data_IF_376014772172
#
_entry.id   IF_376014772172
#
_cell.length_a   1.000
_cell.length_b   1.000
_cell.length_c   1.000
_cell.angle_alpha   90.00
_cell.angle_beta   90.00
_cell.angle_gamma   90.00
#
_symmetry.space_group_name_H-M   'P 1'
#
loop_
_entity.id
_entity.type
_entity.pdbx_description
1 polymer ?
#
# COMPACT_ATOMS: atom_id res chain seq x y z
N UNK A 1 -3.10 26.22 19.11
CA UNK A 1 -4.14 25.94 17.95
C UNK A 1 -3.99 24.33 17.20
N UNK A 2 -4.38 23.65 17.56
CA UNK A 2 -4.37 22.18 16.91
C UNK A 2 -5.02 22.15 15.01
N UNK A 3 -4.23 22.29 14.55
CA UNK A 3 -4.14 22.25 13.23
C UNK A 3 -5.18 21.17 13.01
N UNK A 4 -6.26 21.55 11.82
CA UNK A 4 -7.48 21.16 11.20
C UNK A 4 -6.65 19.54 10.24
N UNK A 5 -6.81 18.33 11.02
CA UNK A 5 -7.00 17.21 10.86
C UNK A 5 -6.91 16.72 8.98
N UNK A 6 -8.12 17.82 8.82
CA UNK A 6 -8.28 17.85 7.33
C UNK A 6 -6.99 18.18 6.40
N UNK A 7 -6.56 19.77 6.90
CA UNK A 7 -5.64 20.02 5.89
C UNK A 7 -4.31 18.97 6.05
N UNK A 8 -3.98 18.24 7.06
CA UNK A 8 -3.07 17.57 7.15
C UNK A 8 -2.95 16.17 6.52
N UNK A 9 -4.08 15.94 6.61
CA UNK A 9 -4.21 14.27 6.29
C UNK A 9 -5.63 14.20 5.29
N UNK A 10 -5.95 14.79 5.01
CA UNK A 10 -7.03 14.68 4.03
C UNK A 10 -8.24 14.42 4.43
N UNK A 11 -9.02 13.58 5.72
CA UNK A 11 -9.44 13.01 6.28
C UNK A 11 -9.93 14.20 7.60
N UNK A 12 -11.18 14.17 8.12
CA UNK A 12 -11.41 14.43 9.80
C UNK A 12 -11.27 13.33 10.93
N UNK A 13 -11.06 12.18 10.49
CA UNK A 13 -10.77 11.02 10.84
C UNK A 13 -9.80 10.97 11.86
N UNK A 14 -10.13 10.95 13.19
CA UNK A 14 -9.12 11.16 14.88
C UNK A 14 -8.19 10.13 14.84
N UNK A 15 -6.73 9.79 15.06
CA UNK A 15 -6.44 8.84 14.97
C UNK A 15 -6.05 8.67 17.21
N UNK A 16 -6.05 7.89 17.23
CA UNK A 16 -6.09 6.92 18.48
C UNK A 16 -4.60 7.76 19.46
N UNK A 17 -4.67 8.57 20.29
CA UNK A 17 -3.26 9.16 20.76
C UNK A 17 -2.56 7.30 20.83
N UNK A 18 -0.99 7.74 20.48
CA UNK A 18 -0.14 6.03 21.26
C UNK A 18 -0.11 6.27 22.58
N UNK A 19 0.10 5.12 22.94
CA UNK A 19 0.51 4.81 24.48
C UNK A 19 1.74 4.08 24.59
N UNK A 20 2.90 4.95 25.04
CA UNK A 20 4.03 4.20 25.10
C UNK A 20 4.19 3.34 26.21
N UNK A 21 4.85 2.16 25.45
CA UNK A 21 5.37 1.29 26.40
C UNK A 21 6.44 0.76 26.82
N UNK A 22 6.98 0.14 27.82
CA UNK A 22 8.31 0.80 27.91
C UNK A 22 8.60 -1.03 28.85
N UNK A 23 9.70 -1.68 28.44
CA UNK A 23 10.67 -2.75 29.40
C UNK A 23 11.37 -2.78 29.16
N UNK A 24 12.69 -2.43 30.27
CA UNK A 24 14.24 -2.16 30.56
C UNK A 24 14.17 -1.00 28.92
N UNK A 25 15.05 -1.48 28.16
CA UNK A 25 15.71 -0.69 27.39
C UNK A 25 14.90 -1.04 25.81
N UNK A 26 13.45 -2.14 26.12
CA UNK A 26 12.62 -2.42 24.82
C UNK A 26 11.36 -0.71 24.86
N UNK A 27 11.26 -0.49 23.88
CA UNK A 27 10.28 0.35 24.10
C UNK A 27 8.95 0.35 22.71
N UNK A 28 8.07 0.84 22.83
CA UNK A 28 6.86 0.48 21.60
C UNK A 28 5.83 1.70 21.39
N UNK A 29 5.13 2.03 20.60
CA UNK A 29 3.79 2.61 20.81
C UNK A 29 2.41 2.00 20.50
N UNK A 30 2.09 1.77 21.36
CA UNK A 30 0.31 0.80 21.30
C UNK A 30 -0.42 2.13 20.79
N UNK A 31 -0.97 1.58 19.07
CA UNK A 31 -2.36 2.35 18.57
C UNK A 31 -2.95 1.12 18.33
N UNK A 32 -4.46 1.35 18.39
CA UNK A 32 -5.65 0.72 17.88
C UNK A 32 -4.92 -0.85 17.32
N UNK A 33 -4.87 -1.32 18.77
CA UNK A 33 -4.49 -2.48 19.01
C UNK A 33 -2.80 -3.22 18.34
N UNK A 34 -2.13 -2.51 17.75
CA UNK A 34 -0.90 -2.23 17.12
C UNK A 34 0.07 -2.25 18.05
N UNK A 35 1.10 -2.45 17.40
CA UNK A 35 2.84 -1.59 18.05
C UNK A 35 3.35 -1.14 16.44
N UNK A 36 4.05 0.10 17.25
CA UNK A 36 4.42 1.28 16.38
C UNK A 36 5.79 1.80 16.98
N UNK A 37 6.95 1.85 15.89
CA UNK A 37 7.85 2.47 16.54
C UNK A 37 8.55 1.90 17.90
N UNK A 38 8.84 0.62 17.15
CA UNK A 38 9.62 -0.42 18.36
C UNK A 38 11.05 -0.34 18.37
N UNK A 39 11.47 -0.01 19.49
CA UNK A 39 13.01 0.35 19.72
C UNK A 39 13.84 -0.06 20.61
N UNK A 40 14.81 -0.42 20.73
CA UNK A 40 16.13 -0.80 21.38
C UNK A 40 17.10 0.32 21.98
N UNK A 41 17.01 1.30 23.52
CA UNK A 41 17.26 2.09 23.58
C UNK A 41 16.48 3.21 22.31
N UNK A 42 17.15 3.66 22.34
CA UNK A 42 16.65 4.92 20.74
C UNK A 42 16.83 4.38 19.61
N UNK A 43 16.94 3.29 18.99
CA UNK A 43 17.53 2.56 17.54
C UNK A 43 15.79 2.26 17.30
N UNK A 44 15.07 2.39 16.32
CA UNK A 44 14.31 1.69 15.76
C UNK A 44 14.60 0.42 14.94
N UNK A 45 13.69 -0.72 15.71
CA UNK A 45 13.91 -2.75 15.23
C UNK A 45 12.99 -2.76 14.33
N UNK A 46 11.85 -2.04 14.71
CA UNK A 46 11.07 -2.73 13.97
C UNK A 46 9.87 -0.74 13.89
N UNK A 47 9.54 -0.95 12.64
CA UNK A 47 8.31 0.03 12.71
C UNK A 47 7.06 -0.12 12.74
N UNK A 48 6.60 -1.12 12.96
CA UNK A 48 5.89 -1.44 13.32
C UNK A 48 5.33 -3.37 13.01
N UNK A 49 4.26 -3.83 14.24
CA UNK A 49 3.62 -4.86 14.16
C UNK A 49 2.33 -5.14 14.09
N UNK A 50 1.57 -4.98 13.16
CA UNK A 50 -0.07 -5.15 13.30
C UNK A 50 -0.99 -5.87 12.73
N UNK A 51 -1.93 -6.36 13.25
CA UNK A 51 -2.75 -7.47 13.07
C UNK A 51 -3.98 -7.07 11.92
N UNK A 52 -3.95 -7.21 10.74
CA UNK A 52 -4.53 -6.17 9.83
C UNK A 52 -5.61 -7.49 8.99
N UNK A 53 -6.67 -7.39 8.97
CA UNK A 53 -8.01 -7.80 8.63
C UNK A 53 -8.56 -7.53 6.99
N UNK A 54 -8.56 -7.52 5.87
CA UNK A 54 -9.09 -7.08 4.48
C UNK A 54 -10.36 -7.77 4.57
N UNK A 55 -11.20 -7.48 3.46
CA UNK A 55 -12.24 -7.66 2.86
C UNK A 55 -11.52 -7.98 1.78
N UNK A 56 -12.96 -8.79 0.62
CA UNK A 56 -12.87 -8.69 -1.12
C UNK A 56 -11.88 -7.72 -1.68
N UNK A 57 -12.26 -6.21 -1.30
CA UNK A 57 -12.00 -5.05 -2.25
C UNK A 57 -10.65 -4.92 -1.50
N UNK A 58 -10.14 -5.48 -0.58
CA UNK A 58 -8.61 -4.76 0.06
C UNK A 58 -9.08 -3.81 0.76
N UNK A 59 -10.31 -3.55 1.50
CA UNK A 59 -10.50 -2.57 2.53
C UNK A 59 -9.80 -2.97 3.64
N UNK A 60 -9.65 -2.18 4.71
CA UNK A 60 -9.20 -2.78 6.16
C UNK A 60 -10.10 -2.28 7.00
N UNK A 61 -10.58 -3.07 7.95
CA UNK A 61 -11.00 -3.21 8.83
C UNK A 61 -10.91 -2.57 9.95
N UNK A 62 -11.72 -1.72 10.69
CA UNK A 62 -10.95 -0.74 11.59
C UNK A 62 -11.96 -1.44 12.86
N UNK A 63 -11.53 -2.54 13.95
CA UNK A 63 -12.14 -2.96 14.77
C UNK A 63 -11.87 -2.10 15.86
N UNK A 64 -12.86 -1.67 17.18
CA UNK A 64 -13.20 -1.28 18.28
C UNK A 64 -12.48 -2.08 19.18
N UNK A 65 -11.51 -2.19 20.30
CA UNK A 65 -10.89 -2.93 21.12
C UNK A 65 -11.62 -2.41 22.12
N UNK A 66 -12.27 -3.99 22.83
CA UNK A 66 -13.06 -4.35 23.92
C UNK A 66 -12.02 -4.87 25.17
N UNK A 67 -12.34 -4.72 26.41
CA UNK A 67 -11.43 -5.36 27.59
C UNK A 67 -10.11 -5.29 27.45
N UNK A 68 -10.02 -4.08 27.08
CA UNK A 68 -8.43 -3.69 26.81
C UNK A 68 -7.70 -3.20 28.26
N UNK A 69 -6.79 -4.02 28.66
CA UNK A 69 -5.86 -4.42 29.92
C UNK A 69 -4.74 -3.80 29.26
N UNK A 70 -4.00 -2.76 29.79
CA UNK A 70 -2.64 -2.57 30.01
C UNK A 70 -2.07 -2.71 31.51
N UNK A 71 -1.10 -3.56 31.35
CA UNK A 71 -0.36 -3.78 32.75
C UNK A 71 1.21 -3.25 32.45
N UNK A 72 1.64 -2.28 32.86
CA UNK A 72 2.95 -1.93 32.91
C UNK A 72 4.14 -1.76 34.11
N UNK A 73 4.86 -2.49 34.08
CA UNK A 73 6.26 -2.40 35.19
C UNK A 73 7.30 -1.78 34.57
N UNK A 74 8.55 -1.34 35.35
CA UNK A 74 9.97 -1.34 35.16
C UNK A 74 10.36 -2.32 34.23
N UNK A 75 10.62 -3.22 34.39
CA UNK A 75 10.81 -4.54 33.50
C UNK A 75 10.40 -4.98 32.49
N UNK A 76 9.09 -5.06 32.49
CA UNK A 76 7.77 -5.59 31.48
C UNK A 76 6.41 -4.90 30.96
N UNK A 77 5.98 -4.99 29.97
CA UNK A 77 4.43 -4.89 29.86
C UNK A 77 3.84 -5.67 29.56
N UNK A 78 2.45 -5.91 29.48
CA UNK A 78 1.59 -6.69 29.15
C UNK A 78 0.34 -5.95 28.50
N UNK A 79 -0.20 -6.18 27.33
CA UNK A 79 -1.05 -5.47 26.90
C UNK A 79 -2.53 -6.99 26.43
N UNK A 80 -3.42 -6.38 26.73
CA UNK A 80 -4.35 -7.77 26.24
C UNK A 80 -5.94 -6.78 25.90
N UNK A 81 -6.59 -7.58 24.76
CA UNK A 81 -7.46 -7.08 24.40
C UNK A 81 -8.59 -7.97 23.59
N UNK A 82 -9.95 -7.77 23.33
CA UNK A 82 -10.67 -8.45 22.39
C UNK A 82 -10.67 -7.20 21.44
N UNK A 83 -11.53 -7.65 19.99
CA UNK A 83 -12.10 -7.18 18.97
C UNK A 83 -13.11 -7.65 17.83
N UNK A 84 -13.46 -7.34 17.55
CA UNK A 84 -14.39 -7.91 16.56
C UNK A 84 -14.66 -7.30 14.80
N UNK A 85 -14.34 -8.10 14.01
CA UNK A 85 -14.94 -7.10 12.79
C UNK A 85 -15.79 -7.78 12.57
N UNK A 86 -17.12 -6.63 11.87
CA UNK A 86 -18.61 -7.55 11.11
C UNK A 86 -18.33 -7.28 9.50
N UNK A 87 -18.33 -8.39 8.82
CA UNK A 87 -18.08 -8.41 7.13
C UNK A 87 -19.70 -8.34 6.66
N UNK A 88 -19.52 -8.18 5.31
CA UNK A 88 -20.73 -8.23 4.64
C UNK A 88 -22.07 -9.58 5.00
N UNK A 89 -23.07 -9.31 4.99
CA UNK A 89 -24.24 -10.08 5.41
C UNK A 89 -23.67 -10.65 6.68
N UNK A 90 -23.30 -10.00 7.90
CA UNK A 90 -23.37 -9.86 9.42
C UNK A 90 -22.48 -10.65 9.79
N UNK A 91 -21.74 -11.72 9.08
CA UNK A 91 -20.45 -12.45 9.28
C UNK A 91 -19.07 -11.85 10.05
N UNK A 92 -19.20 -12.39 11.37
CA UNK A 92 -18.60 -12.06 12.19
C UNK A 92 -17.16 -12.68 12.72
N UNK A 93 -15.88 -12.05 12.75
CA UNK A 93 -14.80 -12.85 13.62
C UNK A 93 -14.34 -11.90 14.35
N UNK A 94 -14.20 -12.85 15.26
CA UNK A 94 -13.58 -12.44 16.87
C UNK A 94 -12.70 -12.14 17.25
N UNK A 95 -11.64 -11.48 17.68
CA UNK A 95 -10.38 -12.01 17.85
C UNK A 95 -9.52 -11.72 19.48
N UNK A 96 -8.70 -12.25 19.85
CA UNK A 96 -8.23 -11.98 20.81
C UNK A 96 -6.74 -11.76 21.12
N UNK A 97 -6.15 -11.10 21.31
CA UNK A 97 -4.96 -10.03 21.51
C UNK A 97 -4.40 -11.11 22.74
N UNK A 98 -2.66 -10.97 22.92
CA UNK A 98 -1.97 -10.74 23.67
C UNK A 98 -0.38 -10.25 23.35
N UNK A 99 0.04 -9.12 24.33
CA UNK A 99 1.45 -8.90 23.76
C UNK A 99 2.20 -8.48 25.19
N UNK A 100 3.41 -9.35 25.29
CA UNK A 100 4.25 -8.99 26.50
C UNK A 100 5.58 -8.59 25.97
N UNK A 101 6.25 -8.07 26.60
CA UNK A 101 7.69 -7.94 26.75
C UNK A 101 8.13 -7.61 27.72
N UNK A 102 9.40 -8.14 27.79
CA UNK A 102 10.42 -8.08 29.18
C UNK A 102 11.68 -7.37 28.80
N UNK A 103 12.66 -6.91 29.89
CA UNK A 103 13.84 -6.34 29.72
C UNK A 103 14.61 -6.86 29.42
N UNK A 104 14.79 -8.44 28.84
CA UNK A 104 15.87 -9.22 28.57
C UNK A 104 15.99 -9.31 26.79
N UNK A 105 14.58 -7.80 26.18
CA UNK A 105 14.98 -8.07 24.72
C UNK A 105 13.62 -8.97 24.10
N UNK A 106 13.26 -9.69 24.79
CA UNK A 106 11.67 -9.90 24.39
C UNK A 106 10.84 -9.49 24.50
N UNK A 107 9.64 -9.59 23.22
CA UNK A 107 8.53 -9.17 22.88
C UNK A 107 8.23 -9.67 21.90
N UNK A 108 6.35 -10.60 22.35
CA UNK A 108 6.00 -11.71 21.84
C UNK A 108 4.88 -10.72 21.45
N UNK A 109 4.05 -10.68 20.24
CA UNK A 109 2.43 -10.77 20.13
C UNK A 109 2.18 -11.73 19.82
N UNK A 110 0.92 -12.18 20.43
CA UNK A 110 0.01 -13.30 20.50
C UNK A 110 -1.45 -12.81 19.75
N UNK A 111 -2.30 -13.72 19.08
CA UNK A 111 -3.32 -13.49 18.34
C UNK A 111 -3.99 -14.64 17.74
N UNK A 112 -5.57 -14.71 18.36
CA UNK A 112 -6.16 -15.60 17.91
C UNK A 112 -7.58 -15.58 17.83
N UNK A 113 -7.90 -15.43 16.25
CA UNK A 113 -8.64 -15.25 15.56
C UNK A 113 -9.76 -16.45 15.57
N UNK A 114 -11.09 -16.11 15.81
CA UNK A 114 -12.66 -17.47 15.93
C UNK A 114 -13.53 -16.82 14.68
N UNK A 115 -13.88 -17.15 13.68
CA UNK A 115 -14.95 -17.19 12.87
C UNK A 115 -16.24 -17.33 13.49
N UNK A 116 -17.41 -16.20 13.80
CA UNK A 116 -18.38 -17.54 14.45
C UNK A 116 -19.07 -17.62 13.10
N UNK A 117 -19.12 -17.40 11.89
CA UNK A 117 -19.42 -18.00 10.91
C UNK A 117 -18.53 -17.83 9.56
N UNK A 118 -18.76 -18.36 8.34
CA UNK A 118 -17.82 -18.38 7.40
C UNK A 118 -17.57 -17.17 7.06
N UNK A 119 -16.38 -16.92 7.04
CA UNK A 119 -15.92 -15.55 7.39
C UNK A 119 -14.58 -14.88 5.81
N UNK A 120 -15.11 -14.60 4.84
CA UNK A 120 -14.77 -14.21 3.57
C UNK A 120 -13.34 -12.78 4.05
N UNK A 121 -12.83 -13.47 3.44
CA UNK A 121 -11.36 -12.30 3.38
C UNK A 121 -10.38 -12.26 2.82
N UNK A 122 -9.74 -11.28 1.93
CA UNK A 122 -8.33 -11.17 1.48
C UNK A 122 -7.09 -11.41 2.22
N UNK A 123 -7.07 -11.00 3.40
CA UNK A 123 -5.87 -11.41 4.37
C UNK A 123 -6.67 -11.35 6.18
N UNK A 124 -6.22 -12.06 6.85
CA UNK A 124 -6.66 -12.20 8.25
C UNK A 124 -5.01 -12.57 8.84
N UNK A 125 -4.21 -11.34 9.23
CA UNK A 125 -3.25 -11.85 9.83
C UNK A 125 -2.12 -11.05 10.20
N UNK A 126 -0.89 -11.13 10.89
CA UNK A 126 0.05 -9.85 11.01
C UNK A 126 0.91 -9.37 9.44
N UNK A 127 1.24 -8.20 9.89
CA UNK A 127 2.05 -7.58 8.46
C UNK A 127 2.91 -6.94 9.59
N UNK A 128 4.19 -7.10 9.09
CA UNK A 128 5.40 -6.21 10.30
C UNK A 128 6.20 -5.19 9.55
N UNK A 129 6.09 -4.02 9.56
CA UNK A 129 7.24 -3.29 8.87
C UNK A 129 8.72 -3.24 9.46
N UNK A 130 9.38 -2.95 8.34
CA UNK A 130 11.36 -3.34 8.64
C UNK A 130 11.59 -1.57 8.33
N UNK A 131 12.53 -0.91 9.26
CA UNK A 131 13.25 0.24 8.84
C UNK A 131 13.03 0.48 7.71
N UNK A 132 13.67 0.90 6.80
CA UNK A 132 14.37 1.54 5.52
C UNK A 132 15.66 1.90 6.36
N UNK A 133 15.59 2.79 7.27
CA UNK A 133 16.88 3.66 7.56
C UNK A 133 17.77 2.35 8.48
N UNK A 134 19.02 2.29 7.57
CA UNK A 134 19.75 1.41 8.72
C UNK A 134 20.28 -0.25 8.27
N UNK A 135 18.34 -0.34 7.51
CA UNK A 135 18.89 -1.88 6.82
C UNK A 135 18.68 -2.19 5.06
N UNK A 136 18.33 -1.24 4.64
CA UNK A 136 18.95 -1.05 3.50
C UNK A 136 20.18 -1.35 3.02
N UNK A 137 20.10 -2.48 2.07
CA UNK A 137 21.59 -3.13 1.20
C UNK A 137 22.15 -4.16 2.48
N UNK A 138 21.57 -3.73 4.01
CA UNK A 138 22.46 -5.00 5.38
C UNK A 138 22.64 -6.20 4.68
N UNK A 139 23.46 -6.87 5.58
CA UNK A 139 23.06 -8.39 5.67
C UNK A 139 21.91 -8.70 6.80
N UNK A 140 21.03 -9.76 6.18
CA UNK A 140 20.50 -10.47 6.99
C UNK A 140 20.43 -11.77 7.17
N UNK A 141 19.86 -12.96 8.19
CA UNK A 141 20.01 -14.55 7.91
C UNK A 141 18.22 -14.26 8.03
N UNK A 142 17.95 -15.26 6.79
CA UNK A 142 16.50 -15.54 6.53
C UNK A 142 16.02 -16.77 6.79
N UNK A 143 15.29 -17.66 7.93
CA UNK A 143 15.10 -18.75 8.07
C UNK A 143 13.62 -18.92 7.05
N UNK A 144 13.48 -19.86 6.55
CA UNK A 144 12.32 -20.38 5.68
C UNK A 144 11.37 -21.20 6.17
N UNK A 145 10.38 -21.64 6.28
CA UNK A 145 9.11 -22.34 6.40
C UNK A 145 9.82 -23.97 6.77
N UNK A 146 10.31 -24.17 6.02
CA UNK A 146 10.91 -25.88 5.62
C UNK A 146 12.53 -25.70 6.36
N UNK A 147 12.64 -24.84 7.17
CA UNK A 147 13.74 -24.42 8.06
C UNK A 147 15.46 -24.32 7.45
N UNK A 148 15.15 -24.43 6.08
CA UNK A 148 16.48 -24.08 5.93
C UNK A 148 16.54 -22.35 5.74
N UNK A 149 18.40 -21.78 6.22
CA UNK A 149 18.41 -20.67 6.49
C UNK A 149 19.68 -20.16 5.65
N UNK A 150 19.42 -18.79 4.65
CA UNK A 150 20.12 -18.75 4.05
C UNK A 150 20.70 -17.05 4.83
N UNK A 151 22.34 -16.93 4.62
CA UNK A 151 22.67 -15.55 4.56
C UNK A 151 22.41 -14.46 3.34
N UNK A 152 21.73 -13.57 3.04
CA UNK A 152 21.31 -12.59 2.58
C UNK A 152 21.53 -10.80 2.75
N UNK A 153 21.33 -10.08 2.08
CA UNK A 153 21.22 -8.80 1.77
C UNK A 153 19.47 -7.93 1.67
N UNK A 154 18.84 -7.86 2.30
CA UNK A 154 18.02 -6.86 1.52
C UNK A 154 17.81 -5.66 0.82
N UNK A 155 17.18 -5.66 -0.40
CA UNK A 155 17.31 -4.89 -1.24
C UNK A 155 18.12 -3.46 -1.12
N UNK A 156 19.09 -2.89 -1.50
CA UNK A 156 19.59 -1.80 -1.72
C UNK A 156 18.99 -0.55 -2.72
N UNK A 157 18.96 -1.02 -3.52
CA UNK A 157 17.32 -0.48 -4.46
C UNK A 157 16.67 -1.21 -4.06
N UNK A 158 15.23 -0.59 -4.79
CA UNK A 158 13.81 -1.03 -4.85
C UNK A 158 13.58 -1.95 -5.64
N UNK A 159 13.27 -2.97 -4.75
CA UNK A 159 12.55 -4.49 -5.63
C UNK A 159 11.17 -4.36 -5.83
N UNK A 160 10.82 -4.27 -7.13
CA UNK A 160 9.33 -3.96 -7.11
C UNK A 160 8.91 -5.60 -7.35
N UNK A 161 9.95 -6.64 -6.66
CA UNK A 161 8.97 -8.39 -6.47
C UNK A 161 9.08 -8.58 -5.03
N UNK A 162 8.95 -9.79 -4.70
CA UNK A 162 9.34 -10.18 -3.07
C UNK A 162 10.28 -10.67 -2.81
N UNK A 163 11.31 -9.81 -2.06
CA UNK A 163 12.70 -10.28 -1.81
C UNK A 163 12.92 -11.13 -1.04
N UNK A 164 12.00 -11.75 -0.57
CA UNK A 164 11.93 -13.22 0.43
C UNK A 164 10.42 -13.89 0.53
N UNK A 165 10.51 -15.05 0.34
CA UNK A 165 9.29 -16.05 0.50
C UNK A 165 9.67 -17.31 1.35
N UNK A 166 8.53 -17.64 1.85
CA UNK A 166 8.35 -18.70 2.52
C UNK A 166 8.81 -18.54 4.31
N UNK A 167 8.72 -17.33 4.55
CA UNK A 167 10.18 -16.77 5.86
C UNK A 167 8.82 -17.19 7.07
N UNK A 168 9.97 -17.76 7.96
CA UNK A 168 9.61 -18.18 9.55
C UNK A 168 10.33 -17.27 9.99
N UNK A 169 12.10 -16.86 9.85
CA UNK A 169 12.56 -15.62 10.73
C UNK A 169 13.32 -14.50 10.00
N UNK A 170 13.66 -13.58 10.44
CA UNK A 170 14.59 -12.86 9.96
C UNK A 170 15.44 -12.20 10.98
N UNK A 171 16.72 -12.51 10.79
CA UNK A 171 17.42 -11.67 11.73
C UNK A 171 18.39 -10.60 11.16
N UNK A 172 18.60 -9.44 11.97
CA UNK A 172 19.56 -8.48 11.44
C UNK A 172 20.45 -7.66 12.27
N UNK A 173 21.75 -6.85 12.05
CA UNK A 173 22.39 -6.54 12.68
C UNK A 173 21.42 -4.92 13.01
N UNK A 174 21.08 -4.25 14.32
CA UNK A 174 20.65 -2.88 15.24
C UNK A 174 21.48 -2.45 15.30
N UNK A 175 22.61 -2.77 15.87
CA UNK A 175 23.71 -1.86 15.98
C UNK A 175 25.08 -2.85 16.03
N UNK A 176 26.26 -2.68 15.58
CA UNK A 176 27.54 -3.42 15.93
C UNK A 176 27.19 -3.72 17.07
N UNK A 177 26.99 -5.64 17.01
CA UNK A 177 27.21 -6.51 18.28
C UNK A 177 25.76 -6.24 19.15
N UNK A 178 24.82 -6.19 18.24
CA UNK A 178 22.91 -6.10 18.73
C UNK A 178 22.34 -6.87 17.72
N UNK A 179 21.96 -8.16 17.61
CA UNK A 179 21.04 -8.26 16.55
C UNK A 179 19.57 -8.44 17.39
N UNK A 180 18.51 -8.21 16.15
CA UNK A 180 17.50 -8.48 16.52
C UNK A 180 16.75 -9.67 15.47
N UNK A 181 15.83 -10.81 16.06
CA UNK A 181 15.55 -11.47 15.23
C UNK A 181 14.46 -11.79 15.53
N UNK A 182 13.14 -11.36 14.73
CA UNK A 182 12.07 -11.70 13.99
C UNK A 182 11.25 -12.45 13.67
N UNK A 183 10.76 -12.99 14.33
CA UNK A 183 10.19 -15.08 14.32
C UNK A 183 8.37 -14.51 13.90
N UNK A 184 8.16 -14.82 12.59
CA UNK A 184 6.48 -15.44 12.10
C UNK A 184 6.54 -16.83 12.50
N UNK A 185 5.05 -17.25 13.35
CA UNK A 185 4.30 -18.13 13.41
C UNK A 185 2.95 -18.63 12.71
N UNK A 186 2.00 -19.57 12.78
CA UNK A 186 0.92 -19.63 12.70
C UNK A 186 0.61 -19.77 10.81
N UNK A 187 1.36 -19.40 9.68
CA UNK A 187 1.61 -19.22 8.57
C UNK A 187 3.11 -18.90 7.88
N UNK A 188 2.75 -19.11 6.71
CA UNK A 188 4.13 -18.83 5.87
C UNK A 188 4.13 -17.10 5.55
N UNK A 189 5.26 -17.03 5.43
CA UNK A 189 4.75 -14.79 5.65
C UNK A 189 5.90 -15.30 4.08
N UNK A 190 5.63 -13.31 3.82
CA UNK A 190 6.91 -13.32 2.31
C UNK A 190 7.00 -11.73 2.44
N UNK A 191 7.74 -11.26 2.19
CA UNK A 191 8.40 -9.21 1.82
C UNK A 191 8.31 -8.96 0.87
N UNK A 192 7.61 -7.82 1.21
CA UNK A 192 7.60 -6.90 -0.36
C UNK A 192 8.03 -5.15 0.11
N UNK A 193 9.18 -4.91 -1.19
CA UNK A 193 10.06 -3.78 -0.64
C UNK A 193 8.72 -2.34 -0.60
N UNK A 194 8.55 -2.32 -0.09
CA UNK A 194 6.87 -1.01 0.10
C UNK A 194 7.21 0.54 -0.45
N UNK A 195 8.44 0.58 -0.65
CA UNK A 195 9.21 2.04 -1.56
C UNK A 195 8.24 1.86 -2.55
N UNK A 196 8.23 0.89 -3.44
CA UNK A 196 7.37 0.71 -4.45
C UNK A 196 6.23 1.20 -4.97
N UNK A 197 5.48 1.47 -3.27
CA UNK A 197 4.21 2.12 -2.81
C UNK A 197 4.54 3.53 -2.13
N UNK A 198 5.90 4.03 -2.59
CA UNK A 198 6.11 5.49 -1.67
C UNK A 198 5.99 5.01 -0.56
N UNK A 199 6.23 3.77 0.43
CA UNK A 199 6.68 3.72 1.84
C UNK A 199 7.67 3.53 2.15
N UNK A 200 8.44 4.14 3.35
CA UNK A 200 9.67 3.80 3.85
C UNK A 200 9.99 2.64 4.39
N UNK A 201 9.18 1.61 4.25
CA UNK A 201 9.65 0.10 4.81
C UNK A 201 9.74 -0.99 3.85
N UNK A 202 10.47 -2.14 4.31
CA UNK A 202 10.16 -3.40 4.00
C UNK A 202 8.84 -3.98 4.53
N UNK A 203 7.76 -5.14 4.32
CA UNK A 203 6.82 -5.63 4.75
C UNK A 203 6.73 -6.50 4.72
N UNK A 204 6.66 -7.33 5.59
CA UNK A 204 6.34 -9.03 6.00
C UNK A 204 5.31 -9.06 6.13
N UNK A 205 4.27 -10.05 5.32
CA UNK A 205 3.14 -10.25 5.74
C UNK A 205 2.46 -11.47 5.36
N UNK A 206 2.08 -12.22 5.76
CA UNK A 206 1.00 -13.06 5.60
C UNK A 206 -0.47 -13.06 4.63
N UNK A 207 -1.25 -13.62 3.80
CA UNK A 207 -0.41 -15.08 3.57
C UNK A 207 0.46 -14.83 2.13
N UNK A 208 1.15 -15.69 1.64
CA UNK A 208 1.73 -15.03 0.22
C UNK A 208 0.31 -14.94 -0.59
N UNK A 209 0.61 -14.26 -1.76
CA UNK A 209 0.28 -13.01 -2.52
C UNK A 209 -0.24 -14.15 -3.66
N UNK A 210 0.76 -14.52 -4.27
CA UNK A 210 0.16 -16.14 -4.89
C UNK A 210 -0.58 -16.91 -4.78
N UNK A 211 -1.47 -17.33 -3.63
CA UNK A 211 -2.54 -18.11 -3.09
C UNK A 211 -3.81 -17.65 -3.54
N UNK A 212 -4.80 -18.32 -3.63
CA UNK A 212 -6.17 -17.43 -4.39
C UNK A 212 -6.43 -16.97 -3.64
N UNK A 213 -7.30 -15.76 -3.79
CA UNK A 213 -7.72 -14.57 -2.96
C UNK A 213 -9.45 -14.33 -3.72
N UNK A 214 -10.32 -14.04 -3.03
CA UNK A 214 -10.43 -14.10 -1.57
C UNK A 214 -10.52 -15.37 -0.81
N UNK A 215 -10.52 -15.79 -0.07
CA UNK A 215 -10.44 -17.01 0.72
C UNK A 215 -11.62 -17.11 2.13
N UNK A 216 -11.99 -18.45 2.45
CA UNK A 216 -12.96 -18.18 3.80
C UNK A 216 -11.96 -18.97 4.94
N UNK A 217 -12.45 -18.25 5.95
CA UNK A 217 -11.67 -18.50 6.97
C UNK A 217 -13.39 -19.60 7.74
N UNK A 218 -13.20 -21.02 8.09
CA UNK A 218 -14.15 -21.45 8.74
C UNK A 218 -14.84 -21.37 9.61
N UNK A 219 -16.02 -21.21 9.88
CA UNK A 219 -16.87 -21.29 11.37
C UNK A 219 -16.29 -22.07 12.50
N UNK A 220 -15.80 -21.42 13.31
CA UNK A 220 -15.67 -22.31 14.73
C UNK A 220 -13.88 -23.02 14.66
N UNK A 221 -13.49 -22.41 13.54
CA UNK A 221 -12.11 -22.70 13.42
C UNK A 221 -11.20 -21.49 14.25
N UNK A 222 -10.47 -21.71 14.77
CA UNK A 222 -9.75 -20.90 15.38
C UNK A 222 -8.24 -20.67 14.69
N UNK A 223 -7.72 -19.21 14.24
CA UNK A 223 -6.27 -19.13 13.56
C UNK A 223 -5.77 -18.81 14.72
N UNK A 224 -4.50 -18.94 14.79
CA UNK A 224 -3.71 -18.47 15.50
C UNK A 224 -2.20 -18.47 15.20
N UNK A 225 -1.97 -16.65 15.01
CA UNK A 225 -0.45 -16.45 14.62
C UNK A 225 0.31 -15.69 16.27
N UNK A 226 1.68 -15.64 15.97
CA UNK A 226 2.25 -15.21 16.89
C UNK A 226 3.91 -14.24 16.30
N UNK A 227 3.90 -13.16 16.62
CA UNK A 227 4.81 -12.60 16.51
C UNK A 227 5.99 -12.48 17.43
N UNK A 228 7.03 -12.55 17.63
CA UNK A 228 8.10 -12.86 18.56
C UNK A 228 9.36 -11.80 18.13
N UNK A 229 10.20 -11.00 18.67
CA UNK A 229 10.83 -10.53 18.35
C UNK A 229 11.94 -10.73 19.68
N UNK A 230 13.27 -10.72 19.57
CA UNK A 230 14.11 -11.24 20.31
C UNK A 230 14.96 -10.40 19.97
N UNK A 231 15.66 -9.13 20.73
CA UNK A 231 16.55 -8.36 20.68
C UNK A 231 17.84 -8.84 21.55
N UNK A 232 19.00 -9.28 21.16
CA UNK A 232 20.04 -9.75 21.90
C UNK A 232 21.28 -8.87 21.45
N UNK A 233 22.54 -8.91 22.44
CA UNK A 233 23.71 -8.78 22.34
C UNK A 233 24.02 -7.31 23.92
N UNK A 234 25.20 -7.30 23.54
CA UNK A 234 25.83 -6.56 24.84
C UNK A 234 26.84 -5.08 23.83
N UNK A 235 26.61 -5.20 22.56
CA UNK A 235 26.89 -3.90 22.07
C UNK A 235 26.25 -2.45 22.31
N UNK A 236 27.65 -1.56 22.53
CA UNK A 236 27.40 -0.12 23.06
C UNK A 236 26.68 0.96 22.63
N UNK A 237 25.80 1.31 22.82
CA UNK A 237 24.58 2.15 22.41
C UNK A 237 25.55 3.31 22.00
N UNK A 238 26.13 3.37 20.70
CA UNK A 238 26.54 4.63 20.23
C UNK A 238 25.98 6.55 21.74
N UNK A 239 26.70 6.97 21.68
CA UNK A 239 26.31 8.54 22.00
C UNK A 239 25.92 9.27 21.21
N UNK A 240 25.75 9.20 19.80
CA UNK A 240 24.32 9.98 18.88
C UNK A 240 23.31 9.70 19.02
N UNK A 241 22.77 8.59 20.21
CA UNK A 241 21.34 8.05 20.33
C UNK A 241 20.89 9.59 21.22
N UNK A 242 21.66 9.84 22.24
CA UNK A 242 21.69 11.13 23.03
C UNK A 242 20.68 12.32 21.89
N UNK A 243 19.78 12.63 22.20
CA UNK A 243 18.36 13.86 21.87
C UNK A 243 19.01 14.20 20.09
N UNK A 244 17.92 13.46 19.50
CA UNK A 244 18.01 14.24 18.35
C UNK A 244 17.34 15.86 18.13
N UNK A 245 18.65 16.98 18.21
CA UNK A 245 18.08 17.92 18.25
C UNK A 245 16.52 18.30 17.00
N UNK A 246 15.73 19.16 17.44
CA UNK A 246 14.12 19.53 16.33
C UNK A 246 15.24 19.74 15.05
N UNK A 247 14.37 18.80 14.33
CA UNK A 247 15.05 18.83 12.91
C UNK A 247 14.50 20.22 12.33
N UNK A 248 15.13 21.44 12.02
CA UNK A 248 14.51 22.15 11.53
C UNK A 248 14.28 22.56 10.13
N UNK A 249 13.00 22.47 9.72
CA UNK A 249 12.83 22.06 8.10
C UNK A 249 12.47 23.89 7.52
N UNK A 250 13.03 23.83 6.74
CA UNK A 250 13.45 25.38 6.05
C UNK A 250 12.95 25.23 4.30
N UNK A 251 12.33 25.77 3.93
CA UNK A 251 12.11 26.25 2.51
C UNK A 251 13.65 26.28 2.12
N UNK A 252 13.71 25.68 1.14
CA UNK A 252 15.05 25.52 0.02
C UNK A 252 15.05 26.41 -1.16
N UNK A 253 15.97 26.43 -2.07
CA UNK A 253 15.61 26.96 -3.58
C UNK A 253 14.68 26.51 -4.24
N UNK A 254 13.75 27.51 -4.52
CA UNK A 254 12.85 26.68 -6.01
C UNK A 254 13.35 25.89 -7.08
N UNK A 255 12.64 24.55 -6.82
CA UNK A 255 13.15 23.06 -7.17
C UNK A 255 12.64 24.08 -8.95
N UNK A 256 12.51 22.35 -9.48
CA UNK A 256 11.95 22.37 -10.88
C UNK A 256 10.65 22.51 -10.98
N UNK A 257 9.88 22.84 -11.49
CA UNK A 257 8.66 22.97 -11.80
C UNK A 257 7.81 21.54 -11.49
N UNK A 258 6.88 21.49 -10.81
CA UNK A 258 5.99 20.14 -10.91
C UNK A 258 5.47 19.83 -11.76
N UNK A 259 4.74 18.32 -11.94
CA UNK A 259 4.29 17.83 -12.94
C UNK A 259 2.82 18.61 -13.17
N UNK A 260 2.54 19.11 -14.44
CA UNK A 260 0.68 19.44 -14.46
C UNK A 260 -0.04 18.38 -13.83
N UNK A 261 -0.97 18.82 -12.99
CA UNK A 261 -2.35 18.35 -12.70
C UNK A 261 -3.18 18.37 -13.41
N UNK A 262 -3.71 17.15 -14.00
CA UNK A 262 -5.22 16.55 -14.46
C UNK A 262 -5.97 16.48 -13.91
N UNK A 263 -7.37 16.51 -14.46
CA UNK A 263 -8.78 16.09 -14.18
C UNK A 263 -8.65 15.13 -15.47
N UNK A 264 -9.07 13.76 -15.22
CA UNK A 264 -9.83 12.58 -16.04
C UNK A 264 -11.42 12.84 -15.30
N UNK A 265 -12.22 13.03 -16.68
CA UNK A 265 -13.39 13.08 -17.12
C UNK A 265 -13.75 11.73 -17.63
N UNK A 266 -14.74 11.09 -17.82
CA UNK A 266 -15.40 9.88 -18.15
C UNK A 266 -16.73 10.51 -19.22
N UNK A 267 -17.20 9.73 -19.76
CA UNK A 267 -18.54 10.44 -20.85
C UNK A 267 -19.64 10.49 -20.20
N UNK A 268 -19.83 9.97 -19.03
CA UNK A 268 -21.33 10.04 -18.04
C UNK A 268 -20.69 11.87 -17.08
N UNK A 269 -19.72 11.56 -17.17
CA UNK A 269 -19.47 13.23 -16.22
C UNK A 269 -18.93 14.59 -16.55
N UNK A 270 -19.19 14.61 -18.21
CA UNK A 270 -19.17 15.92 -19.08
C UNK A 270 -20.52 17.19 -18.43
N UNK A 271 -21.77 16.18 -18.41
CA UNK A 271 -22.53 17.36 -17.66
C UNK A 271 -22.54 17.62 -16.75
N UNK A 272 -21.72 17.04 -15.82
CA UNK A 272 -21.43 17.37 -14.43
C UNK A 272 -20.69 18.30 -14.89
N UNK A 273 -19.52 18.24 -15.19
CA UNK A 273 -18.41 19.00 -15.46
C UNK A 273 -18.71 20.31 -15.84
N UNK A 274 -19.87 20.47 -16.77
CA UNK A 274 -19.84 21.38 -17.42
C UNK A 274 -20.84 22.44 -16.71
N UNK A 275 -21.76 21.65 -15.70
CA UNK A 275 -22.55 22.51 -15.07
C UNK A 275 -21.79 22.82 -13.74
N UNK A 276 -20.54 22.45 -13.77
CA UNK A 276 -20.05 22.33 -12.13
C UNK A 276 -18.35 23.85 -13.24
N UNK A 277 -18.38 23.95 -13.84
CA UNK A 277 -17.33 25.00 -14.71
C UNK A 277 -16.59 25.98 -13.81
N UNK A 278 -17.32 26.50 -13.20
CA UNK A 278 -16.71 27.71 -11.59
C UNK A 278 -15.80 27.04 -10.93
N UNK A 279 -16.16 25.52 -10.21
CA UNK A 279 -15.43 24.84 -9.45
C UNK A 279 -13.91 24.30 -10.58
N UNK A 280 -14.41 23.79 -11.45
CA UNK A 280 -13.49 23.08 -12.70
C UNK A 280 -12.32 24.48 -12.41
N UNK A 281 -12.62 25.59 -13.09
CA UNK A 281 -11.93 26.47 -13.48
C UNK A 281 -11.29 26.99 -12.13
N UNK A 282 -11.71 26.95 -11.05
CA UNK A 282 -11.47 27.43 -9.71
C UNK A 282 -9.99 26.11 -9.14
N UNK A 283 -9.99 24.93 -9.73
CA UNK A 283 -8.98 24.42 -9.62
C UNK A 283 -7.43 24.06 -10.22
N UNK A 284 -8.18 25.16 -11.65
CA UNK A 284 -7.45 25.63 -12.78
C UNK A 284 -6.51 24.35 -12.92
N UNK A 285 -6.95 23.14 -13.38
CA UNK A 285 -6.05 21.76 -13.97
C UNK A 285 -5.44 22.50 -15.43
N UNK A 286 -4.23 22.23 -15.66
CA UNK A 286 -3.13 22.19 -16.60
C UNK A 286 -3.95 21.27 -17.57
N UNK A 287 -4.31 20.11 -17.81
CA UNK A 287 -4.92 19.32 -18.36
C UNK A 287 -6.28 18.47 -17.87
N UNK A 288 -7.21 18.39 -19.28
CA UNK A 288 -7.94 17.61 -19.17
C UNK A 288 -7.63 16.24 -19.77
N UNK A 289 -8.26 15.28 -19.15
CA UNK A 289 -7.82 14.12 -19.53
C UNK A 289 -9.06 13.63 -19.96
N UNK A 290 -9.43 12.75 -21.10
CA UNK A 290 -10.88 12.50 -21.76
C UNK A 290 -10.59 10.95 -21.22
N UNK A 291 -11.38 10.19 -21.48
CA UNK A 291 -11.97 8.56 -21.04
C UNK A 291 -12.18 8.10 -22.56
N UNK A 292 -11.47 7.55 -23.08
CA UNK A 292 -12.19 7.23 -24.31
C UNK A 292 -12.39 5.29 -24.58
N UNK A 293 -13.13 4.74 -24.23
CA UNK A 293 -13.52 3.16 -24.81
C UNK A 293 -14.40 3.02 -25.36
N UNK A 294 -13.95 2.52 -26.59
CA UNK A 294 -14.84 1.93 -28.07
C UNK A 294 -15.40 0.28 -27.42
N UNK A 295 -14.58 -0.14 -26.50
CA UNK A 295 -14.56 -1.71 -26.03
C UNK A 295 -16.29 -1.39 -25.16
N UNK A 296 -16.51 -0.37 -24.08
CA UNK A 296 -17.52 0.02 -24.09
C UNK A 296 -18.41 1.04 -24.54
N UNK A 297 -18.14 0.78 -25.68
CA UNK A 297 -19.51 1.17 -26.72
C UNK A 297 -19.39 3.04 -26.90
N UNK A 298 -17.88 3.51 -26.43
CA UNK A 298 -17.95 4.72 -26.55
C UNK A 298 -17.86 5.16 -27.56
N UNK A 299 -18.40 6.04 -28.60
CA UNK A 299 -18.47 6.69 -29.96
C UNK A 299 -18.46 7.86 -29.76
N UNK A 300 -18.80 8.31 -31.24
CA UNK A 300 -18.99 9.81 -32.02
C UNK A 300 -18.84 11.01 -30.60
N UNK A 301 -20.21 10.29 -29.94
CA UNK A 301 -21.21 11.47 -29.41
C UNK A 301 -20.34 11.74 -27.90
N UNK A 302 -19.48 10.56 -27.66
CA UNK A 302 -18.72 10.95 -26.36
C UNK A 302 -17.44 11.99 -26.64
N UNK A 303 -17.08 11.70 -27.66
CA UNK A 303 -15.87 12.59 -28.32
C UNK A 303 -16.62 13.80 -28.58
N UNK A 304 -17.63 13.81 -29.22
CA UNK A 304 -18.05 15.65 -29.23
C UNK A 304 -18.65 15.49 -28.08
N UNK A 305 -18.88 15.43 -26.81
CA UNK A 305 -19.06 16.05 -25.39
C UNK A 305 -18.04 16.20 -25.05
N UNK A 306 -17.02 15.39 -25.17
CA UNK A 306 -15.73 15.84 -24.81
C UNK A 306 -15.37 17.51 -25.32
N UNK A 307 -15.48 16.97 -26.84
CA UNK A 307 -15.31 18.80 -27.28
C UNK A 307 -15.73 19.56 -26.66
N UNK A 308 -17.40 19.93 -26.63
CA UNK A 308 -17.78 20.90 -26.01
C UNK A 308 -17.47 21.30 -24.46
N UNK A 309 -16.96 20.25 -23.73
CA UNK A 309 -16.28 20.56 -22.55
C UNK A 309 -15.02 21.45 -22.33
N UNK A 310 -14.15 20.85 -23.86
CA UNK A 310 -13.10 21.73 -23.94
C UNK A 310 -12.50 23.41 -24.79
N UNK A 311 -13.74 23.06 -25.04
CA UNK A 311 -14.18 24.32 -25.38
C UNK A 311 -14.44 25.73 -24.68
N UNK A 312 -15.30 24.46 -23.57
CA UNK A 312 -15.73 25.86 -22.08
C UNK A 312 -14.92 25.71 -20.92
N UNK A 313 -13.93 24.80 -20.78
CA UNK A 313 -12.42 24.84 -20.16
C UNK A 313 -11.32 24.90 -20.85
N UNK A 314 -10.75 25.98 -21.47
CA UNK A 314 -9.56 26.18 -21.94
C UNK A 314 -8.01 25.45 -20.93
N UNK A 315 -7.77 24.20 -21.30
CA UNK A 315 -6.72 23.59 -20.68
C UNK A 315 -6.26 22.93 -21.79
N UNK A 316 -4.89 22.10 -21.71
CA UNK A 316 -4.77 20.96 -22.48
C UNK A 316 -5.55 19.65 -22.38
N UNK A 317 -5.93 19.08 -23.58
CA UNK A 317 -6.63 17.89 -23.58
C UNK A 317 -5.62 16.30 -23.98
N UNK A 318 -5.94 15.91 -23.29
CA UNK A 318 -5.41 14.60 -23.60
C UNK A 318 -6.12 12.88 -23.52
N UNK A 319 -6.27 12.73 -25.07
CA UNK A 319 -7.45 11.36 -24.70
C UNK A 319 -6.76 10.36 -24.26
N UNK A 320 -7.23 9.57 -23.23
CA UNK A 320 -7.12 8.24 -22.94
C UNK A 320 -7.87 7.58 -23.13
N UNK A 321 -7.40 6.44 -24.60
CA UNK A 321 -7.66 5.76 -25.62
C UNK A 321 -7.46 4.27 -25.25
N UNK A 322 -8.43 3.73 -24.50
CA UNK A 322 -8.55 2.32 -24.90
C UNK A 322 -8.70 1.86 -26.14
N UNK A 323 -8.07 0.94 -26.42
CA UNK A 323 -8.18 -0.18 -28.06
C UNK A 323 -8.24 -1.50 -27.36
N UNK A 324 -8.91 -2.04 -28.36
CA UNK A 324 -8.95 -3.61 -27.97
C UNK A 324 -7.96 -4.30 -28.39
N UNK A 325 -7.09 -4.34 -29.44
CA UNK A 325 -5.56 -4.89 -30.12
C UNK A 325 -6.11 -6.32 -30.63
N UNK A 326 -7.09 -6.34 -30.69
CA UNK A 326 -7.26 -7.98 -31.62
C UNK A 326 -7.86 -7.96 -33.19
N UNK A 327 -6.74 -6.63 -33.75
CA UNK A 327 -7.03 -7.13 -34.69
C UNK A 327 -5.77 -5.92 -35.94
N UNK A 328 -5.74 -5.39 -36.65
CA UNK A 328 -5.13 -4.31 -37.20
C UNK A 328 -4.92 -3.20 -36.63
N UNK A 329 -3.81 -3.20 -35.90
CA UNK A 329 -3.68 -1.86 -35.14
C UNK A 329 -3.66 -0.41 -35.69
N UNK A 330 -3.01 -0.45 -37.10
CA UNK A 330 -3.27 1.05 -37.71
C UNK A 330 -4.69 1.04 -38.11
N UNK A 331 -5.52 -0.27 -38.34
CA UNK A 331 -6.75 0.23 -38.77
C UNK A 331 -7.58 0.80 -37.82
N UNK A 332 -7.29 0.11 -36.51
CA UNK A 332 -8.09 0.21 -35.05
C UNK A 332 -8.10 1.95 -34.57
N UNK A 333 -6.46 2.54 -34.50
CA UNK A 333 -5.92 3.59 -34.20
C UNK A 333 -6.25 4.71 -35.55
N UNK A 334 -6.60 4.32 -36.37
CA UNK A 334 -6.81 5.23 -37.97
C UNK A 334 -8.43 6.06 -37.56
N UNK A 335 -9.09 4.59 -37.01
CA UNK A 335 -10.67 4.37 -36.94
C UNK A 335 -10.80 5.87 -35.63
N UNK A 336 -10.04 5.95 -34.74
CA UNK A 336 -10.31 6.36 -33.51
C UNK A 336 -9.66 7.75 -33.74
N UNK A 337 -8.89 8.16 -34.62
CA UNK A 337 -8.30 9.31 -35.12
C UNK A 337 -9.14 10.15 -36.01
N UNK A 338 -9.85 9.02 -36.84
CA UNK A 338 -10.91 9.71 -37.89
C UNK A 338 -12.44 10.41 -36.93
N UNK A 339 -12.59 9.40 -35.87
CA UNK A 339 -13.98 9.80 -35.12
C UNK A 339 -13.53 11.08 -34.04
N UNK A 340 -12.08 11.36 -33.63
CA UNK A 340 -11.61 12.73 -33.12
C UNK A 340 -11.78 14.26 -33.95
N UNK A 341 -11.60 14.17 -35.20
CA UNK A 341 -11.45 14.35 -36.35
C UNK A 341 -13.15 14.95 -36.72
N UNK A 342 -13.78 13.88 -36.33
CA UNK A 342 -15.51 13.90 -36.50
C UNK A 342 -15.66 14.62 -35.93
N UNK A 343 -15.38 14.20 -34.18
CA UNK A 343 -15.90 15.44 -33.66
C UNK A 343 -15.27 16.60 -33.40
N UNK A 344 -14.30 16.97 -34.06
CA UNK A 344 -13.68 18.35 -33.94
C UNK A 344 -13.29 18.65 -32.29
N UNK A 345 -12.92 17.37 -32.22
CA UNK A 345 -11.95 17.25 -30.39
C UNK A 345 -10.25 17.71 -30.45
N UNK A 346 -9.98 19.01 -30.30
CA UNK A 346 -8.68 19.32 -30.51
C UNK A 346 -7.99 18.68 -29.21
N UNK A 347 -6.90 17.31 -29.41
CA UNK A 347 -5.95 17.46 -28.81
C UNK A 347 -4.59 17.53 -28.52
N UNK A 348 -4.11 18.10 -27.82
CA UNK A 348 -2.85 17.99 -26.94
C UNK A 348 -1.90 16.64 -26.64
N UNK A 349 -2.49 15.48 -26.90
CA UNK A 349 -1.81 14.10 -26.24
C UNK A 349 -2.73 13.13 -26.62
N UNK A 350 -2.18 11.83 -26.68
CA UNK A 350 -3.16 10.79 -26.76
C UNK A 350 -2.31 9.88 -25.49
N UNK A 351 -2.99 9.38 -25.07
CA UNK A 351 -2.24 8.06 -23.81
C UNK A 351 -3.38 6.56 -24.47
N UNK A 352 -2.52 5.76 -25.36
CA UNK A 352 -2.82 4.43 -25.89
C UNK A 352 -2.95 3.22 -24.81
N UNK A 353 -3.84 2.80 -24.13
CA UNK A 353 -3.96 1.60 -23.44
C UNK A 353 -4.20 -0.09 -23.89
N UNK A 354 -3.76 -1.16 -23.86
CA UNK A 354 -4.51 -2.01 -24.55
C UNK A 354 -5.47 -2.83 -23.73
N UNK A 355 -6.68 -3.15 -23.89
CA UNK A 355 -8.07 -3.00 -23.26
C UNK A 355 -7.96 -4.77 -22.36
N UNK A 356 -6.95 -5.41 -22.50
CA UNK A 356 -6.45 -6.95 -21.99
C UNK A 356 -5.65 -6.12 -20.93
N UNK A 357 -4.82 -5.32 -20.80
CA UNK A 357 -3.65 -4.60 -19.56
C UNK A 357 -4.65 -4.09 -18.68
N UNK A 358 -6.08 -3.95 -18.88
CA UNK A 358 -6.73 -3.49 -17.94
C UNK A 358 -7.19 -4.02 -16.31
N UNK A 359 -7.30 -5.71 -16.61
CA UNK A 359 -7.12 -6.96 -15.87
C UNK A 359 -6.05 -6.72 -15.19
N UNK A 360 -5.88 -6.94 -13.45
CA UNK A 360 -5.50 -7.15 -12.91
C UNK A 360 -4.69 -8.22 -13.17
N UNK A 361 -3.45 -8.44 -13.55
CA UNK A 361 -2.54 -9.87 -13.55
C UNK A 361 -1.71 -9.83 -12.30
N UNK A 362 -1.52 -10.60 -11.09
CA UNK A 362 -1.58 -10.79 -9.82
C UNK A 362 -0.09 -11.72 -9.89
N UNK A 363 0.62 -11.76 -9.55
CA UNK A 363 2.08 -12.13 -9.31
C UNK A 363 2.01 -14.08 -9.45
N UNK A 364 2.28 -14.13 -10.29
CA UNK A 364 2.45 -15.54 -10.25
C UNK A 364 0.87 -16.25 -11.51
N UNK A 365 -0.15 -15.16 -11.76
CA UNK A 365 -0.46 -15.48 -13.22
C UNK A 365 -0.41 -15.60 -14.71
N UNK A 366 -0.83 -16.36 -15.42
CA UNK A 366 -0.41 -15.93 -16.66
C UNK A 366 -0.63 -14.68 -17.40
N UNK A 367 0.25 -13.75 -17.46
CA UNK A 367 -0.35 -12.75 -18.73
C UNK A 367 -1.47 -13.00 -19.59
N UNK A 368 -2.41 -12.23 -20.11
CA UNK A 368 -3.30 -12.34 -21.04
C UNK A 368 -2.39 -12.31 -22.86
N UNK A 369 -2.80 -12.40 -23.44
CA UNK A 369 -2.32 -12.03 -24.70
C UNK A 369 -2.36 -10.64 -25.07
N UNK A 370 -1.35 -10.18 -25.44
CA UNK A 370 -1.39 -8.46 -25.18
C UNK A 370 -0.55 -8.40 -26.89
N UNK A 371 -0.54 -7.41 -28.09
CA UNK A 371 0.67 -7.44 -28.97
C UNK A 371 1.78 -6.17 -28.15
N UNK A 372 2.86 -6.26 -28.60
CA UNK A 372 3.55 -5.33 -28.43
C UNK A 372 3.68 -4.30 -28.16
N UNK A 373 3.64 -3.28 -27.17
CA UNK A 373 3.79 -2.11 -26.37
C UNK A 373 4.05 -1.26 -27.39
N UNK A 374 5.20 -1.44 -27.99
CA UNK A 374 6.13 -0.60 -28.66
C UNK A 374 4.88 -0.91 -30.35
N UNK A 375 4.53 -1.41 -30.37
CA UNK A 375 3.94 -1.85 -31.83
C UNK A 375 2.49 -1.25 -31.61
N UNK A 376 1.26 -1.32 -30.73
CA UNK A 376 0.79 -0.65 -30.08
C UNK A 376 1.00 1.15 -30.26
N UNK A 377 1.88 1.77 -29.64
CA UNK A 377 1.95 3.04 -29.46
C UNK A 377 3.15 3.84 -31.11
N UNK A 378 3.29 2.46 -31.82
CA UNK A 378 3.79 3.02 -33.17
C UNK A 378 2.14 3.29 -34.27
N UNK A 379 1.31 2.22 -33.98
CA UNK A 379 0.35 2.67 -34.47
C UNK A 379 -0.46 3.91 -34.19
N UNK A 380 -0.16 4.05 -33.15
CA UNK A 380 -0.64 5.54 -32.31
C UNK A 380 -0.07 6.60 -33.17
N UNK A 381 1.15 6.84 -33.24
CA UNK A 381 2.01 8.04 -33.68
C UNK A 381 1.69 7.93 -35.19
N UNK A 382 1.17 6.95 -35.91
CA UNK A 382 1.11 6.83 -37.21
C UNK A 382 -0.49 7.49 -37.63
N UNK A 383 -1.34 7.33 -36.73
CA UNK A 383 -2.73 7.85 -36.64
C UNK A 383 -3.01 9.02 -36.45
N UNK A 384 -1.97 9.32 -35.43
CA UNK A 384 -2.13 10.62 -34.56
C UNK A 384 -0.40 11.86 -35.20
N UNK A 385 -0.42 12.11 -35.74
CA UNK A 385 1.52 12.53 -36.35
C UNK A 385 1.29 14.28 -35.75
N UNK A 386 0.54 14.71 -35.89
CA UNK A 386 0.66 16.24 -35.45
C UNK A 386 0.46 15.86 -33.62
N UNK A 387 -0.05 15.21 -32.94
CA UNK A 387 0.10 15.65 -31.77
C UNK A 387 1.27 14.54 -30.57
#
# INVERSE_FOLDING_TARGET
>A
MTADAFLLYGTRAIEAAPVRLRAGVLSADFVNGNLRTIRHCDIEVLRAIAYIVRDRDWGTYEPALTDLVIDQGADTFSVSYSASCVGPEGSRLDFRATIKASADGQLVFDMSALPESDFETNRCGFCILHPIAGLAGSPVTVEHTDGSVVETKLPHQIDPWQPFKDLRAITHEVRPGVIAECRMEGDAFEMEDQRNWSDASYKTYVRPLALPWPYVLPAGETVRQTISLRVAGDGKVPAAAAIAEPIRVELGEAGPLLPNIGVIIYPDEVETALANLPKLSALGPQQLMFHYDPTRGHGLDALRSFARLAAACPAKTTLECVVSCEGDLDAELSGVADAVRHAGLKLSAIAVSPSVDRQSTPPGSAWPECPPLEDVYAAARRAFPDI
#
